data_IF_365597386083
#
_entry.id   IF_365597386083
#
_cell.length_a   1.000
_cell.length_b   1.000
_cell.length_c   1.000
_cell.angle_alpha   90.00
_cell.angle_beta   90.00
_cell.angle_gamma   90.00
#
_symmetry.space_group_name_H-M   'P 1'
#
loop_
_entity.id
_entity.type
_entity.pdbx_description
1 polymer ?
#
# COMPACT_ATOMS: atom_id res chain seq x y z
N UNK A 1 81.89 -11.20 28.27
CA UNK A 1 81.36 -10.91 29.99
C UNK A 1 80.58 -9.74 29.78
N UNK A 2 79.08 -10.15 30.50
CA UNK A 2 78.25 -8.97 30.48
C UNK A 2 77.52 -8.09 28.82
N UNK A 3 76.52 -7.88 28.70
CA UNK A 3 75.05 -8.51 30.07
C UNK A 3 74.17 -7.31 29.00
N UNK A 4 73.24 -7.53 28.36
CA UNK A 4 71.97 -6.68 27.96
C UNK A 4 71.66 -5.72 28.78
N UNK A 5 70.96 -4.76 27.74
CA UNK A 5 70.08 -3.57 28.22
C UNK A 5 69.28 -2.96 27.12
N UNK A 6 67.97 -3.27 26.48
CA UNK A 6 67.51 -2.65 25.71
C UNK A 6 66.18 -1.94 26.61
N UNK A 7 65.67 -0.59 26.54
CA UNK A 7 64.57 -0.09 27.16
C UNK A 7 63.37 -0.34 26.40
N UNK A 8 61.89 0.01 26.50
CA UNK A 8 60.69 -0.93 26.31
C UNK A 8 59.97 -0.29 25.17
N UNK A 9 59.83 -1.15 24.42
CA UNK A 9 58.80 -0.55 23.00
C UNK A 9 57.57 -0.64 23.58
N UNK A 10 56.89 0.21 24.68
CA UNK A 10 55.71 0.06 25.26
C UNK A 10 54.89 1.78 25.14
N UNK A 11 55.74 2.53 24.59
CA UNK A 11 54.91 3.49 24.35
C UNK A 11 54.97 4.07 23.08
N UNK A 12 55.34 3.61 22.46
CA UNK A 12 55.00 4.21 20.53
C UNK A 12 53.47 3.90 20.67
N UNK A 13 52.94 2.82 20.76
CA UNK A 13 51.39 2.42 20.45
C UNK A 13 50.35 3.17 20.85
N UNK A 14 50.66 4.16 22.09
CA UNK A 14 49.69 4.78 22.28
C UNK A 14 49.36 7.02 21.91
N UNK A 15 49.98 7.01 21.20
CA UNK A 15 50.75 7.73 20.18
C UNK A 15 50.00 8.19 18.89
N UNK A 16 49.69 6.99 18.28
CA UNK A 16 49.30 7.14 16.96
C UNK A 16 47.69 6.62 16.94
N UNK A 17 47.46 6.40 18.05
CA UNK A 17 45.25 6.04 18.60
C UNK A 17 44.43 7.80 19.10
N UNK A 18 45.81 8.59 19.07
CA UNK A 18 45.44 10.01 19.74
C UNK A 18 45.36 10.98 18.80
N UNK A 19 45.96 10.63 17.68
CA UNK A 19 46.06 11.32 16.52
C UNK A 19 44.65 11.49 15.59
N UNK A 20 44.29 10.07 15.53
CA UNK A 20 43.00 9.92 14.19
C UNK A 20 41.61 10.32 15.29
N UNK A 21 41.63 10.36 16.54
CA UNK A 21 40.60 11.27 17.23
C UNK A 21 40.01 12.89 17.36
N UNK A 22 41.15 13.36 16.58
CA UNK A 22 40.64 14.67 16.57
C UNK A 22 40.75 15.75 15.57
N UNK A 23 40.15 15.01 14.14
CA UNK A 23 39.76 15.25 13.01
C UNK A 23 38.57 14.86 13.17
N UNK A 24 37.43 14.87 13.17
CA UNK A 24 36.42 14.52 13.02
C UNK A 24 35.09 15.52 13.85
N UNK A 25 36.03 16.16 13.70
CA UNK A 25 34.97 18.10 13.69
C UNK A 25 35.27 18.62 12.99
N UNK A 26 35.20 19.18 11.31
CA UNK A 26 34.90 19.82 10.80
C UNK A 26 34.14 19.57 9.27
N UNK A 27 33.28 20.00 9.32
CA UNK A 27 32.17 19.60 8.26
C UNK A 27 32.75 19.88 6.93
N UNK A 28 33.94 19.57 6.50
CA UNK A 28 34.57 19.92 5.23
C UNK A 28 35.72 19.15 4.45
N UNK A 29 35.63 17.77 5.09
CA UNK A 29 37.05 17.06 4.31
C UNK A 29 36.08 16.06 3.46
N UNK A 30 35.63 16.49 1.99
CA UNK A 30 35.47 15.38 0.88
C UNK A 30 37.03 15.04 0.78
N UNK A 31 36.92 13.47 0.54
CA UNK A 31 37.99 12.71 0.12
C UNK A 31 37.27 12.08 -0.99
N UNK A 32 37.37 12.24 -2.38
CA UNK A 32 37.06 11.57 -3.90
C UNK A 32 37.31 10.10 -3.47
N UNK A 33 36.94 9.01 -4.27
CA UNK A 33 35.95 9.32 -5.38
C UNK A 33 34.85 8.04 -5.55
N UNK A 34 34.63 7.45 -4.18
CA UNK A 34 34.32 6.31 -3.86
C UNK A 34 32.82 6.69 -3.74
N UNK A 35 31.96 7.89 -3.90
CA UNK A 35 30.45 8.43 -2.90
C UNK A 35 29.96 7.34 -2.18
N UNK A 36 31.01 6.96 -0.91
CA UNK A 36 30.06 6.34 0.37
C UNK A 36 29.93 7.56 1.15
N UNK A 37 28.67 7.88 1.12
CA UNK A 37 28.27 8.64 2.36
C UNK A 37 28.47 8.06 3.49
N UNK A 38 28.55 8.71 4.47
CA UNK A 38 28.82 8.18 6.05
C UNK A 38 27.64 7.59 6.66
N UNK A 39 26.39 7.74 6.10
CA UNK A 39 25.26 7.76 6.68
C UNK A 39 24.75 6.24 5.49
N UNK A 40 25.10 6.19 4.77
CA UNK A 40 24.27 4.80 3.98
C UNK A 40 23.18 4.85 3.48
N UNK A 41 22.65 6.27 3.36
CA UNK A 41 21.11 6.30 2.64
C UNK A 41 20.94 6.31 1.66
N UNK A 42 22.31 6.10 0.74
CA UNK A 42 22.41 6.25 -1.09
C UNK A 42 22.14 4.82 -1.74
N UNK A 43 22.73 3.89 -0.89
CA UNK A 43 22.64 2.41 -1.30
C UNK A 43 21.37 1.66 -1.28
N UNK A 44 20.91 1.77 -2.18
CA UNK A 44 19.29 0.74 -2.59
C UNK A 44 18.76 1.09 -2.93
N UNK A 45 17.88 2.62 -3.82
CA UNK A 45 17.04 3.23 -3.58
C UNK A 45 16.77 3.26 -2.58
N UNK A 46 16.13 4.68 -1.80
CA UNK A 46 16.26 5.33 -0.41
C UNK A 46 14.53 5.17 -0.39
N UNK A 47 14.20 4.40 0.53
CA UNK A 47 13.16 4.02 1.20
C UNK A 47 11.92 5.04 0.76
N UNK A 48 11.58 4.67 -0.13
CA UNK A 48 11.03 5.81 -1.03
C UNK A 48 9.15 5.04 -0.59
N UNK A 49 8.71 5.33 0.32
CA UNK A 49 7.91 5.23 0.99
C UNK A 49 6.00 6.41 -0.11
N UNK A 50 6.79 6.80 -1.10
CA UNK A 50 5.79 7.95 -1.68
C UNK A 50 5.00 6.75 -2.45
N UNK A 51 5.15 5.57 -2.57
CA UNK A 51 4.27 4.46 -3.20
C UNK A 51 3.36 3.79 -1.95
N UNK A 52 3.63 4.10 -1.08
CA UNK A 52 2.40 4.24 0.00
C UNK A 52 1.85 4.92 0.39
N UNK A 53 1.75 5.95 -0.29
CA UNK A 53 1.01 7.40 -0.04
C UNK A 53 0.01 6.87 -0.55
N UNK A 54 -0.90 6.01 -0.03
CA UNK A 54 -1.93 5.57 -0.42
C UNK A 54 -3.29 6.56 -0.08
N UNK A 55 -4.10 7.25 -0.92
CA UNK A 55 -5.26 8.34 -0.63
C UNK A 55 -6.10 7.74 0.36
N UNK A 56 -5.50 7.97 1.42
CA UNK A 56 -6.76 7.59 2.59
C UNK A 56 -7.08 8.59 2.87
N UNK A 57 -9.12 8.28 3.22
CA UNK A 57 -9.32 9.59 4.18
C UNK A 57 -8.66 10.48 4.97
N UNK A 58 -9.74 11.83 5.14
CA UNK A 58 -8.89 12.11 6.48
C UNK A 58 -9.58 11.44 7.88
N UNK A 59 -9.40 11.54 8.99
CA UNK A 59 -10.45 11.49 9.69
C UNK A 59 -11.25 12.66 9.76
N UNK A 60 -12.35 12.25 10.21
CA UNK A 60 -13.67 13.18 10.05
C UNK A 60 -13.30 14.10 11.59
N UNK A 61 -14.16 15.48 11.44
CA UNK A 61 -13.64 16.14 12.32
C UNK A 61 -14.87 15.80 13.80
N UNK A 62 -14.38 15.95 14.93
CA UNK A 62 -15.19 15.54 15.86
C UNK A 62 -16.29 16.72 16.02
N UNK A 63 -17.76 16.75 17.09
CA UNK A 63 -18.16 17.81 17.27
C UNK A 63 -17.33 18.08 18.94
N UNK A 64 -18.61 19.50 19.03
CA UNK A 64 -18.33 20.08 20.44
C UNK A 64 -17.90 19.54 21.84
N UNK A 65 -18.17 18.06 21.64
CA UNK A 65 -17.46 17.26 22.80
C UNK A 65 -16.58 16.08 22.29
N UNK A 66 -16.02 16.16 21.42
CA UNK A 66 -15.09 15.18 20.97
C UNK A 66 -15.36 14.34 20.43
N UNK A 67 -16.92 14.02 20.17
CA UNK A 67 -17.25 12.63 19.62
C UNK A 67 -17.33 12.73 18.42
N UNK A 68 -16.72 11.96 17.74
CA UNK A 68 -16.80 11.20 16.00
C UNK A 68 -18.03 9.92 15.96
N UNK A 69 -19.17 10.71 15.60
CA UNK A 69 -20.16 9.58 14.87
C UNK A 69 -20.10 8.90 13.70
N UNK A 70 -19.81 7.57 13.33
CA UNK A 70 -19.51 6.48 12.32
C UNK A 70 -21.41 5.71 12.48
N UNK A 71 -21.64 5.45 11.43
CA UNK A 71 -22.74 4.42 11.01
C UNK A 71 -22.99 3.17 12.41
N UNK A 72 -22.20 2.99 12.71
CA UNK A 72 -21.48 1.30 13.40
C UNK A 72 -21.90 1.96 14.74
N UNK A 73 -20.94 2.55 15.32
CA UNK A 73 -19.90 2.76 16.55
C UNK A 73 -20.07 4.49 16.35
N UNK A 74 -19.72 5.04 17.86
CA UNK A 74 -18.88 6.13 17.99
C UNK A 74 -17.58 5.81 18.85
N UNK A 75 -16.76 7.25 18.57
CA UNK A 75 -15.16 7.36 19.03
C UNK A 75 -15.16 8.89 19.72
N UNK A 76 -14.71 8.98 20.69
CA UNK A 76 -14.29 10.19 21.46
C UNK A 76 -12.79 10.31 20.98
N UNK A 77 -12.48 11.68 21.14
CA UNK A 77 -10.91 12.18 20.88
C UNK A 77 -10.86 12.68 22.05
N UNK A 78 -9.94 12.31 22.74
CA UNK A 78 -8.94 12.41 23.76
C UNK A 78 -8.20 13.71 23.90
N UNK A 79 -8.93 14.71 25.25
CA UNK A 79 -7.68 16.20 25.02
C UNK A 79 -6.39 15.30 25.93
N UNK A 80 -5.31 16.49 25.58
CA UNK A 80 -4.15 15.99 26.06
C UNK A 80 -4.09 15.96 27.64
N UNK A 81 -3.71 14.71 28.22
CA UNK A 81 -3.76 13.98 29.73
C UNK A 81 -5.08 14.15 30.28
N UNK A 82 -6.35 14.15 29.80
CA UNK A 82 -7.36 13.66 29.51
C UNK A 82 -7.36 11.71 30.40
N UNK A 83 -8.22 11.91 31.40
CA UNK A 83 -8.69 10.64 31.67
C UNK A 83 -10.20 9.72 31.35
N UNK A 84 -9.99 8.10 31.08
CA UNK A 84 -10.92 7.96 30.36
C UNK A 84 -12.36 8.11 31.55
N UNK A 85 -11.63 8.18 33.06
CA UNK A 85 -12.66 8.85 34.12
C UNK A 85 -13.22 10.30 33.52
N UNK A 86 -12.29 11.18 32.80
CA UNK A 86 -12.77 12.28 33.06
C UNK A 86 -13.73 12.56 31.41
N UNK A 87 -13.53 11.84 30.87
CA UNK A 87 -14.34 11.25 29.40
C UNK A 87 -15.55 11.02 29.68
N UNK A 88 -15.79 10.00 30.42
CA UNK A 88 -16.86 9.55 31.21
C UNK A 88 -18.01 10.27 31.26
N UNK A 89 -17.43 11.15 32.49
CA UNK A 89 -18.33 12.22 33.53
C UNK A 89 -18.39 13.18 32.33
N UNK A 90 -17.49 14.06 31.37
CA UNK A 90 -18.35 14.74 30.06
C UNK A 90 -19.29 14.26 29.03
N UNK A 91 -18.84 12.81 28.67
CA UNK A 91 -20.32 12.07 28.11
C UNK A 91 -21.50 11.31 29.07
N UNK A 92 -21.44 11.73 30.33
CA UNK A 92 -22.14 10.55 30.86
C UNK A 92 -22.39 8.97 31.18
N UNK A 93 -21.14 8.91 31.01
CA UNK A 93 -20.89 6.89 30.27
C UNK A 93 -20.78 6.48 31.65
N UNK A 94 -20.92 5.55 31.90
CA UNK A 94 -19.96 4.17 33.47
C UNK A 94 -18.17 4.29 32.68
N UNK A 95 -17.47 4.98 33.80
CA UNK A 95 -15.71 4.99 33.42
C UNK A 95 -15.06 3.76 33.59
N UNK A 96 -16.02 2.68 34.26
CA UNK A 96 -15.14 1.37 34.22
C UNK A 96 -15.56 0.62 33.14
N UNK A 97 -16.51 0.45 32.29
CA UNK A 97 -17.16 0.24 31.01
C UNK A 97 -16.57 0.31 29.73
N UNK A 98 -16.50 2.34 29.79
CA UNK A 98 -15.46 2.91 28.81
C UNK A 98 -13.95 1.91 29.04
N UNK A 99 -13.44 2.18 29.95
CA UNK A 99 -11.95 1.64 30.64
C UNK A 99 -11.83 -0.10 29.94
N UNK A 100 -12.45 -0.80 30.53
CA UNK A 100 -13.10 -1.92 30.05
C UNK A 100 -12.97 -2.47 28.15
N UNK A 101 -13.86 -1.73 28.25
CA UNK A 101 -14.01 -1.54 26.53
C UNK A 101 -12.62 -1.10 25.20
N UNK A 102 -11.76 -0.47 25.86
CA UNK A 102 -10.65 0.29 25.50
C UNK A 102 -9.35 -0.80 25.76
N UNK A 103 -9.64 -1.34 27.20
CA UNK A 103 -8.13 -1.97 27.55
C UNK A 103 -7.79 -1.74 28.28
N UNK A 104 -7.59 -0.56 29.28
CA UNK A 104 -7.14 0.33 29.90
C UNK A 104 -7.68 0.36 30.99
N UNK A 105 -6.70 1.56 31.88
CA UNK A 105 -7.45 2.13 33.15
C UNK A 105 -8.47 3.30 33.63
N UNK A 106 -9.20 3.36 34.75
CA UNK A 106 -10.42 4.36 34.11
C UNK A 106 -9.75 5.80 34.18
N UNK A 107 -8.04 5.80 35.29
CA UNK A 107 -7.39 6.47 35.37
C UNK A 107 -6.06 6.86 34.92
N UNK A 108 -5.60 6.40 33.80
CA UNK A 108 -4.61 6.06 33.37
C UNK A 108 -4.56 8.14 32.22
N UNK A 109 -3.78 8.45 32.25
CA UNK A 109 -3.65 10.01 31.28
C UNK A 109 -3.57 9.13 29.87
N UNK A 110 -4.77 9.52 29.06
CA UNK A 110 -4.19 9.53 27.69
C UNK A 110 -3.80 10.46 27.43
N UNK A 111 -2.99 10.18 25.78
CA UNK A 111 -2.16 10.90 24.94
C UNK A 111 -3.56 11.99 23.95
N UNK A 112 -3.27 13.42 23.59
CA UNK A 112 -3.19 14.27 22.58
C UNK A 112 -3.79 13.38 21.62
N UNK A 113 -5.14 13.73 21.13
CA UNK A 113 -5.69 13.03 19.77
C UNK A 113 -6.07 11.64 20.16
N UNK A 114 -6.13 10.75 21.11
CA UNK A 114 -5.55 9.66 21.52
C UNK A 114 -7.33 8.85 21.28
N UNK A 115 -7.50 7.95 20.62
CA UNK A 115 -9.30 7.37 20.30
C UNK A 115 -9.29 6.77 21.61
N UNK A 116 -10.27 6.79 22.07
CA UNK A 116 -11.54 5.91 23.30
C UNK A 116 -12.78 5.39 22.14
N UNK A 117 -12.85 4.79 22.15
CA UNK A 117 -13.92 3.86 21.47
C UNK A 117 -15.34 3.60 22.50
N UNK A 118 -16.29 4.27 21.73
CA UNK A 118 -17.53 4.04 23.20
C UNK A 118 -18.23 2.64 23.05
N UNK A 119 -18.30 2.20 24.37
CA UNK A 119 -19.00 0.99 24.26
C UNK A 119 -20.54 0.79 24.00
N UNK A 120 -21.52 1.86 24.27
CA UNK A 120 -22.67 2.47 23.44
C UNK A 120 -22.52 3.76 23.15
N UNK A 121 -23.90 4.08 21.94
CA UNK A 121 -24.08 5.30 21.51
C UNK A 121 -24.17 6.70 22.73
N UNK A 122 -23.69 7.80 22.68
CA UNK A 122 -24.27 8.74 23.08
C UNK A 122 -25.31 10.11 22.30
N UNK A 123 -26.09 10.78 22.76
CA UNK A 123 -26.97 10.75 22.27
C UNK A 123 -26.61 12.18 21.44
N UNK A 124 -26.47 12.34 19.98
CA UNK A 124 -25.85 13.34 19.39
C UNK A 124 -26.42 14.89 19.61
N UNK A 125 -25.61 15.98 19.56
CA UNK A 125 -25.77 17.02 19.86
C UNK A 125 -26.93 17.76 18.14
N UNK A 126 -28.31 18.06 18.79
CA UNK A 126 -29.30 18.46 17.23
C UNK A 126 -28.55 19.89 17.07
N UNK A 127 -28.49 19.66 15.22
CA UNK A 127 -28.09 20.98 14.63
C UNK A 127 -29.04 22.19 15.37
N UNK A 128 -29.67 21.99 16.38
CA UNK A 128 -30.67 22.64 17.04
C UNK A 128 -29.87 23.58 18.28
N UNK A 129 -28.72 22.87 19.02
CA UNK A 129 -27.57 23.34 19.67
C UNK A 129 -26.60 23.99 19.41
N UNK A 130 -26.84 24.19 17.97
CA UNK A 130 -25.52 25.01 17.42
C UNK A 130 -24.46 24.34 16.84
N UNK A 131 -23.91 23.04 17.01
CA UNK A 131 -23.12 21.53 16.41
C UNK A 131 -23.19 21.82 14.73
N UNK A 132 -21.69 22.35 14.18
CA UNK A 132 -21.72 22.69 12.85
C UNK A 132 -21.74 21.35 11.93
N UNK A 133 -21.82 20.05 12.64
CA UNK A 133 -22.00 18.76 11.73
C UNK A 133 -22.49 17.91 12.57
N UNK A 134 -24.07 17.17 12.84
CA UNK A 134 -24.16 16.10 13.89
C UNK A 134 -25.12 15.32 13.46
N UNK A 135 -24.71 14.76 12.48
CA UNK A 135 -25.52 13.25 11.93
C UNK A 135 -24.10 12.13 11.75
N UNK A 136 -24.67 10.65 12.01
CA UNK A 136 -23.59 9.69 11.73
C UNK A 136 -22.79 10.17 9.90
N UNK A 137 -21.51 10.20 9.84
CA UNK A 137 -20.67 10.20 8.59
C UNK A 137 -21.82 9.22 7.54
N UNK A 138 -21.99 10.16 6.29
CA UNK A 138 -22.82 9.37 5.55
C UNK A 138 -21.97 8.47 4.64
N UNK A 139 -21.98 7.53 4.08
CA UNK A 139 -21.09 6.96 2.81
C UNK A 139 -20.82 7.99 1.33
N UNK A 140 -19.96 8.34 1.08
CA UNK A 140 -19.77 8.86 -0.19
C UNK A 140 -20.42 8.28 -1.14
N UNK A 141 -21.66 8.59 -1.08
CA UNK A 141 -22.96 8.38 -2.45
C UNK A 141 -23.01 9.86 -3.18
N UNK A 142 -23.11 8.95 -4.26
CA UNK A 142 -22.88 10.04 -5.37
C UNK A 142 -24.90 9.91 -5.86
N UNK A 143 -25.65 11.05 -5.10
CA UNK A 143 -26.81 11.19 -5.55
C UNK A 143 -26.98 12.36 -5.93
N UNK A 144 -27.08 11.37 -7.68
CA UNK A 144 -27.00 11.87 -8.92
C UNK A 144 -28.98 12.65 -8.81
N UNK A 145 -29.62 12.82 -8.13
CA UNK A 145 -31.02 12.83 -7.85
C UNK A 145 -30.69 14.70 -6.96
N UNK A 146 -29.71 14.89 -5.73
CA UNK A 146 -29.33 16.32 -5.41
C UNK A 146 -28.57 17.13 -6.76
N UNK A 147 -28.07 16.13 -6.70
CA UNK A 147 -26.91 16.84 -8.04
C UNK A 147 -27.86 17.65 -9.36
N UNK A 148 -28.82 16.70 -9.31
CA UNK A 148 -30.10 17.39 -10.55
C UNK A 148 -30.82 18.24 -10.01
N UNK A 149 -31.09 18.15 -8.77
CA UNK A 149 -32.12 19.20 -7.85
C UNK A 149 -31.58 20.32 -8.19
N UNK A 150 -30.25 20.58 -8.08
CA UNK A 150 -28.91 22.00 -7.83
C UNK A 150 -29.01 22.23 -9.13
N UNK A 151 -28.85 21.99 -9.98
CA UNK A 151 -29.03 22.34 -11.36
C UNK A 151 -29.99 22.73 -11.58
N UNK A 152 -31.36 22.32 -11.65
CA UNK A 152 -32.74 22.50 -12.10
C UNK A 152 -32.96 24.11 -11.03
N UNK A 153 -32.51 24.19 -9.51
CA UNK A 153 -33.12 24.87 -8.93
C UNK A 153 -32.12 26.36 -9.27
N UNK A 154 -30.91 26.21 -10.04
CA UNK A 154 -30.24 27.39 -10.75
C UNK A 154 -30.79 27.66 -12.06
N UNK A 155 -31.46 27.26 -12.51
CA UNK A 155 -32.43 27.82 -13.49
C UNK A 155 -33.48 28.49 -13.34
N UNK A 156 -34.09 28.67 -12.23
CA UNK A 156 -35.07 29.31 -11.96
C UNK A 156 -34.80 30.73 -11.56
N UNK A 157 -35.00 32.17 -12.40
CA UNK A 157 -35.33 33.08 -11.72
C UNK A 157 -35.98 33.20 -10.02
N UNK A 158 -35.72 33.01 -8.78
CA UNK A 158 -36.58 33.94 -7.69
C UNK A 158 -35.61 33.74 -6.97
N UNK A 159 -36.30 35.38 -6.24
CA UNK A 159 -35.54 36.00 -5.60
C UNK A 159 -35.15 35.31 -4.02
N UNK A 160 -33.96 35.51 -3.63
CA UNK A 160 -33.25 34.72 -2.86
C UNK A 160 -33.24 35.50 -1.09
N UNK A 161 -34.45 35.40 -0.24
CA UNK A 161 -33.97 35.15 1.21
C UNK A 161 -32.81 34.58 1.47
N UNK A 162 -32.11 35.05 2.15
CA UNK A 162 -30.99 33.95 2.28
C UNK A 162 -31.52 32.90 3.28
N UNK A 163 -31.51 31.70 2.77
CA UNK A 163 -31.39 30.75 3.46
C UNK A 163 -30.21 30.36 4.41
N UNK A 164 -30.59 30.59 5.88
CA UNK A 164 -29.12 29.95 6.74
C UNK A 164 -28.57 28.64 5.88
N UNK A 165 -26.99 28.93 6.09
CA UNK A 165 -26.25 27.76 5.36
C UNK A 165 -26.63 26.81 6.42
N UNK A 166 -27.24 25.65 6.45
CA UNK A 166 -27.64 24.28 6.97
C UNK A 166 -26.17 23.56 6.78
N UNK A 167 -25.23 23.24 7.87
CA UNK A 167 -23.97 22.35 7.07
C UNK A 167 -24.35 21.41 6.58
N UNK A 168 -23.20 21.33 5.36
CA UNK A 168 -23.80 19.85 5.04
C UNK A 168 -22.72 18.62 5.79
N UNK A 169 -23.38 17.91 5.59
CA UNK A 169 -23.33 16.20 6.71
C UNK A 169 -21.96 15.68 6.26
N UNK A 170 -21.02 15.73 6.99
CA UNK A 170 -19.75 14.58 7.06
C UNK A 170 -19.91 13.70 6.04
N UNK A 171 -19.23 13.79 5.35
CA UNK A 171 -19.33 12.51 4.47
C UNK A 171 -17.75 11.99 4.40
N UNK A 172 -17.26 10.67 4.66
CA UNK A 172 -16.03 9.43 4.77
C UNK A 172 -16.09 7.96 4.61
N UNK A 173 -15.43 7.65 4.23
CA UNK A 173 -15.22 5.97 4.51
C UNK A 173 -15.21 5.54 5.93
N UNK A 174 -16.14 4.51 6.19
CA UNK A 174 -15.99 4.07 7.78
C UNK A 174 -15.18 3.57 8.10
N UNK A 175 -13.66 3.59 8.71
CA UNK A 175 -12.74 2.76 9.74
C UNK A 175 -13.10 2.17 9.83
N UNK A 176 -11.94 0.90 10.45
CA UNK A 176 -12.01 -0.46 10.58
C UNK A 176 -12.07 -0.38 12.24
N UNK A 177 -12.31 -0.91 12.99
CA UNK A 177 -12.08 -1.04 14.32
C UNK A 177 -10.98 -2.11 14.87
N UNK A 178 -9.84 -2.00 14.59
CA UNK A 178 -9.10 -3.11 15.27
C UNK A 178 -8.99 -3.20 16.89
N UNK A 179 -9.10 -4.03 17.79
CA UNK A 179 -8.12 -4.23 18.99
C UNK A 179 -7.51 -5.13 18.84
N UNK A 180 -6.25 -4.26 19.91
CA UNK A 180 -4.49 -5.13 19.88
C UNK A 180 -4.78 -6.52 20.76
N UNK A 181 -4.42 -6.90 20.13
CA UNK A 181 -3.82 -8.23 20.64
C UNK A 181 -2.87 -8.40 21.51
N UNK A 182 -2.29 -9.54 22.63
CA UNK A 182 -1.16 -9.45 23.14
C UNK A 182 0.17 -9.53 22.55
N UNK A 183 1.45 -8.56 22.93
CA UNK A 183 2.05 -8.76 21.55
C UNK A 183 2.18 -8.14 20.57
N UNK A 184 0.99 -7.30 19.70
CA UNK A 184 1.29 -6.76 18.29
C UNK A 184 1.74 -5.45 19.08
N UNK A 185 2.33 -4.98 17.60
CA UNK A 185 2.82 -3.61 17.60
C UNK A 185 1.86 -2.86 16.45
N UNK A 186 1.91 -1.48 16.93
CA UNK A 186 1.48 -0.70 15.42
C UNK A 186 1.76 -0.78 13.82
N UNK A 187 3.43 -1.32 13.82
CA UNK A 187 3.71 -1.65 12.78
C UNK A 187 3.16 -3.17 11.81
N UNK A 188 3.53 -3.91 13.08
CA UNK A 188 2.41 -5.36 12.15
C UNK A 188 0.95 -4.57 12.09
N UNK A 189 0.23 -4.29 13.25
CA UNK A 189 -1.42 -3.58 12.74
C UNK A 189 -1.45 -2.99 11.40
N UNK A 190 -0.55 -2.08 11.14
CA UNK A 190 -0.14 -1.48 10.08
C UNK A 190 -0.08 -1.81 8.70
N UNK A 191 0.84 -3.21 8.84
CA UNK A 191 0.81 -3.83 7.76
C UNK A 191 -0.24 -5.02 7.81
N UNK A 192 -0.69 -5.83 8.41
CA UNK A 192 -2.00 -6.01 8.51
C UNK A 192 -3.12 -5.42 7.84
N UNK A 193 -2.84 -4.32 7.86
CA UNK A 193 -4.04 -3.30 7.48
C UNK A 193 -4.07 -3.28 6.10
N UNK A 194 -2.54 -3.38 5.45
CA UNK A 194 -2.31 -2.53 4.51
C UNK A 194 -2.20 -0.43 4.77
N UNK A 195 -1.92 -0.28 5.75
CA UNK A 195 -2.42 1.14 5.93
C UNK A 195 -0.45 1.74 6.39
N UNK A 196 -0.58 2.73 5.98
CA UNK A 196 0.59 3.35 6.84
C UNK A 196 0.61 3.66 7.80
N UNK A 197 2.04 3.16 8.59
CA UNK A 197 2.09 3.39 10.29
C UNK A 197 2.12 4.83 10.43
N UNK A 198 2.59 5.37 9.93
CA UNK A 198 1.98 7.06 9.93
C UNK A 198 0.67 7.66 9.94
N UNK A 199 -0.01 7.41 9.00
CA UNK A 199 -1.82 7.35 8.80
C UNK A 199 -2.48 6.83 9.93
N UNK A 200 -1.77 5.46 10.71
CA UNK A 200 -2.29 4.57 11.15
C UNK A 200 -2.32 5.54 13.37
N UNK A 201 -0.93 6.02 13.27
CA UNK A 201 -1.02 6.97 14.47
C UNK A 201 -1.49 8.21 14.51
N UNK A 202 -1.53 8.71 13.20
CA UNK A 202 -2.37 10.53 13.03
C UNK A 202 -3.81 10.13 13.26
N UNK A 203 -4.08 9.00 13.21
CA UNK A 203 -6.03 8.36 12.94
C UNK A 203 -5.88 8.25 14.60
N UNK A 204 -4.96 7.48 15.04
CA UNK A 204 -5.28 7.32 16.93
C UNK A 204 -4.26 8.17 17.94
N UNK A 205 -3.88 8.79 17.38
CA UNK A 205 -3.34 10.07 18.96
C UNK A 205 -2.13 9.28 18.94
N UNK A 206 -1.44 8.39 18.03
CA UNK A 206 0.18 7.75 18.87
C UNK A 206 0.89 8.55 18.67
N UNK A 207 2.21 8.29 20.10
CA UNK A 207 3.43 9.14 20.05
C UNK A 207 4.31 8.71 18.97
N UNK A 208 5.40 9.39 19.22
CA UNK A 208 6.15 9.59 17.98
C UNK A 208 7.12 7.91 18.07
N UNK A 209 6.71 7.12 19.78
CA UNK A 209 7.21 5.71 19.95
C UNK A 209 6.55 5.14 19.41
N UNK A 210 5.37 5.18 18.50
CA UNK A 210 4.51 4.29 18.12
C UNK A 210 3.60 3.11 19.18
N UNK A 211 3.51 3.65 20.38
CA UNK A 211 3.56 2.44 21.64
C UNK A 211 1.78 2.04 21.55
N UNK A 212 1.57 1.40 21.55
CA UNK A 212 0.28 0.73 21.28
C UNK A 212 -0.17 -0.17 23.01
N UNK A 213 -1.30 -0.69 23.59
CA UNK A 213 -1.50 -1.62 24.59
C UNK A 213 -2.40 -2.46 24.50
N UNK A 214 -2.11 -3.67 24.90
CA UNK A 214 -2.86 -4.71 25.05
C UNK A 214 -4.36 -4.18 25.21
N UNK A 215 -5.03 -4.58 24.54
CA UNK A 215 -6.73 -4.41 24.40
C UNK A 215 -7.07 -2.72 24.01
N UNK A 216 -6.29 -2.22 23.81
CA UNK A 216 -6.44 -1.01 22.66
C UNK A 216 -7.41 -0.88 21.81
N UNK A 217 -8.08 -0.46 21.56
CA UNK A 217 -8.91 -0.23 20.81
C UNK A 217 -8.42 0.60 19.08
N UNK A 218 -7.94 0.54 17.79
CA UNK A 218 -7.41 1.51 17.29
C UNK A 218 -8.14 1.55 15.67
N UNK A 219 -8.59 2.66 15.48
CA UNK A 219 -9.11 3.48 14.39
C UNK A 219 -8.55 2.52 13.16
N UNK A 220 -8.77 1.46 12.07
CA UNK A 220 -7.94 1.78 10.91
C UNK A 220 -8.31 2.12 10.05
N UNK A 221 -7.89 3.31 9.01
CA UNK A 221 -8.22 4.13 8.19
C UNK A 221 -8.54 3.04 6.68
N UNK A 222 -9.31 3.54 6.03
CA UNK A 222 -9.67 2.68 5.22
C UNK A 222 -9.52 3.95 3.46
N UNK A 223 -9.10 3.28 2.84
CA UNK A 223 -8.85 4.41 0.81
C UNK A 223 -10.27 4.78 1.10
N UNK A 224 -9.82 6.17 1.00
CA UNK A 224 -11.09 7.17 0.69
C UNK A 224 -11.61 7.26 -0.19
N UNK A 225 -12.63 7.36 -0.45
CA UNK A 225 -13.30 7.37 -2.05
C UNK A 225 -12.31 9.08 -2.94
N UNK A 226 -11.98 8.31 -3.66
CA UNK A 226 -11.03 8.90 -4.95
C UNK A 226 -11.71 10.55 -5.22
N UNK A 227 -10.66 11.55 -4.51
CA UNK A 227 -11.26 12.83 -4.90
C UNK A 227 -11.31 13.03 -6.78
N UNK A 228 -12.14 13.63 -6.88
CA UNK A 228 -12.16 14.46 -8.06
C UNK A 228 -10.73 14.54 -8.61
N UNK A 229 -10.67 14.06 -10.20
CA UNK A 229 -9.11 13.66 -10.81
C UNK A 229 -9.01 15.45 -10.64
N UNK A 230 -7.95 16.21 -9.90
CA UNK A 230 -7.17 17.81 -10.37
C UNK A 230 -7.46 17.59 -11.68
N UNK A 231 -8.10 18.47 -12.52
CA UNK A 231 -8.10 19.07 -13.72
C UNK A 231 -6.66 18.41 -14.02
N UNK A 232 -6.28 17.94 -14.80
CA UNK A 232 -4.84 17.64 -15.74
C UNK A 232 -4.08 19.02 -15.91
N UNK A 233 -3.24 19.81 -15.08
CA UNK A 233 -2.34 20.84 -15.29
C UNK A 233 -1.63 20.34 -16.47
N UNK A 234 -1.44 20.96 -17.11
CA UNK A 234 -0.93 21.06 -18.44
C UNK A 234 0.36 21.41 -17.77
N UNK A 235 1.58 20.81 -18.59
CA UNK A 235 2.79 21.51 -18.26
C UNK A 235 3.38 22.69 -19.16
N UNK A 236 4.60 23.79 -18.26
CA UNK A 236 3.83 24.95 -18.50
C UNK A 236 5.02 24.71 -20.40
N UNK A 237 3.88 25.17 -21.21
CA UNK A 237 4.52 25.25 -22.63
C UNK A 237 3.38 24.49 -24.43
N UNK A 238 2.47 23.68 -23.54
CA UNK A 238 1.68 23.61 -24.50
C UNK A 238 0.19 24.31 -24.51
N UNK A 239 0.21 24.65 -25.69
CA UNK A 239 -1.20 25.54 -25.79
C UNK A 239 -0.76 27.10 -26.20
N UNK A 240 0.46 27.09 -27.07
CA UNK A 240 0.89 28.14 -28.14
C UNK A 240 1.43 28.10 -29.12
N UNK A 241 0.20 28.13 -30.02
CA UNK A 241 0.97 28.37 -31.31
C UNK A 241 1.72 29.29 -31.71
N UNK A 242 3.53 28.89 -31.99
CA UNK A 242 4.39 30.34 -31.94
C UNK A 242 4.03 30.42 -33.33
N UNK A 243 4.28 31.83 -33.73
CA UNK A 243 4.14 32.41 -34.83
C UNK A 243 5.49 31.84 -35.72
N UNK A 244 5.10 31.82 -37.06
CA UNK A 244 6.07 31.61 -38.24
C UNK A 244 7.17 32.74 -37.71
N UNK A 245 8.20 32.72 -37.97
CA UNK A 245 9.30 33.44 -37.88
C UNK A 245 9.66 34.37 -39.62
N UNK A 246 9.86 35.39 -39.94
CA UNK A 246 9.99 36.19 -41.16
C UNK A 246 10.96 35.76 -42.22
N UNK A 247 11.87 34.86 -41.62
CA UNK A 247 13.48 35.11 -42.21
C UNK A 247 13.46 33.62 -43.68
N UNK A 248 12.34 33.39 -44.26
CA UNK A 248 12.29 32.09 -45.45
C UNK A 248 12.64 33.07 -46.85
N UNK A 249 13.32 34.56 -47.11
CA UNK A 249 13.25 35.15 -48.12
C UNK A 249 14.40 35.76 -48.38
N UNK A 250 15.57 34.51 -48.71
CA UNK A 250 16.55 34.47 -49.68
C UNK A 250 16.85 33.43 -50.32
N UNK A 251 17.67 33.55 -51.46
CA UNK A 251 18.53 31.74 -51.63
C UNK A 251 19.70 31.90 -52.17
N UNK A 252 20.94 30.97 -51.57
CA UNK A 252 22.04 30.18 -52.18
C UNK A 252 23.19 30.44 -52.22
N UNK A 253 24.27 30.43 -52.14
CA UNK A 253 25.19 29.81 -53.15
C UNK A 253 25.53 28.36 -52.90
N UNK A 254 26.08 28.09 -54.78
CA UNK A 254 26.40 26.40 -54.73
C UNK A 254 27.84 26.06 -54.85
N UNK A 255 27.96 24.93 -54.81
CA UNK A 255 28.61 23.72 -54.68
C UNK A 255 30.03 24.18 -54.91
N UNK A 256 30.75 23.14 -54.14
CA UNK A 256 32.09 22.18 -54.81
C UNK A 256 32.20 20.95 -54.63
N UNK A 257 32.69 20.03 -55.39
CA UNK A 257 32.35 18.66 -55.83
C UNK A 257 33.34 17.38 -55.71
N UNK A 258 32.83 16.28 -55.49
CA UNK A 258 32.80 14.63 -55.24
C UNK A 258 34.56 14.45 -55.63
N UNK A 259 35.07 12.97 -55.60
CA UNK A 259 34.27 12.05 -54.83
C UNK A 259 35.14 10.77 -54.36
N UNK A 260 34.37 9.88 -53.53
CA UNK A 260 34.98 8.74 -53.80
C UNK A 260 33.68 7.47 -52.75
N UNK A 261 33.63 5.87 -53.92
CA UNK A 261 32.99 5.46 -53.66
C UNK A 261 33.05 3.97 -52.43
N UNK A 262 32.13 3.40 -51.43
CA UNK A 262 32.56 2.20 -51.33
C UNK A 262 31.31 1.42 -51.52
N UNK A 263 30.89 0.19 -52.09
CA UNK A 263 29.87 -0.27 -52.70
C UNK A 263 29.26 -1.81 -52.12
N UNK A 264 28.24 -2.39 -52.56
CA UNK A 264 26.94 -2.75 -51.31
C UNK A 264 27.63 -4.42 -51.47
N UNK A 265 26.06 -5.38 -51.07
CA UNK A 265 25.87 -5.99 -50.64
C UNK A 265 25.12 -6.52 -49.30
N UNK A 266 24.31 -8.11 -49.77
CA UNK A 266 23.13 -7.92 -50.04
C UNK A 266 22.00 -8.49 -48.87
N UNK A 267 20.64 -8.65 -49.29
CA UNK A 267 19.43 -8.91 -48.71
C UNK A 267 18.77 -10.40 -48.49
N UNK A 268 18.27 -10.36 -47.80
CA UNK A 268 16.80 -11.24 -47.30
C UNK A 268 17.89 -12.58 -46.15
N UNK A 269 16.38 -13.23 -45.42
CA UNK A 269 14.78 -13.34 -45.67
C UNK A 269 14.07 -12.96 -44.50
N UNK A 270 12.30 -12.52 -45.25
CA UNK A 270 11.21 -12.04 -44.60
C UNK A 270 10.73 -13.24 -43.95
N UNK A 271 10.45 -13.52 -42.82
CA UNK A 271 9.49 -14.79 -42.18
C UNK A 271 8.10 -14.57 -42.63
N UNK A 272 7.76 -15.58 -43.67
CA UNK A 272 6.38 -16.35 -44.08
C UNK A 272 5.03 -15.54 -42.97
N UNK A 273 3.95 -15.55 -43.60
CA UNK A 273 2.83 -15.44 -43.03
C UNK A 273 1.52 -15.97 -43.54
N UNK A 274 2.06 -17.03 -43.32
CA UNK A 274 0.94 -18.49 -43.85
C UNK A 274 1.06 -19.82 -42.48
N UNK A 275 0.22 -19.60 -41.76
CA UNK A 275 -1.02 -20.79 -40.95
C UNK A 275 -1.72 -20.00 -39.61
N UNK A 276 -2.98 -20.40 -40.02
CA UNK A 276 -4.03 -19.90 -39.56
C UNK A 276 -3.77 -18.68 -37.97
N UNK A 277 -4.12 -17.75 -37.75
CA UNK A 277 -4.14 -17.27 -36.64
C UNK A 277 -5.61 -18.07 -36.32
N UNK A 278 -5.70 -19.03 -35.50
CA UNK A 278 -6.75 -19.51 -34.18
C UNK A 278 -7.01 -18.31 -33.69
N UNK A 279 -8.05 -17.31 -33.48
CA UNK A 279 -8.28 -16.85 -31.99
C UNK A 279 -7.38 -16.64 -30.73
N UNK A 280 -6.55 -15.94 -30.81
CA UNK A 280 -6.45 -15.85 -28.89
C UNK A 280 -7.05 -14.93 -28.89
N UNK A 281 -8.39 -15.43 -28.32
CA UNK A 281 -8.44 -14.88 -27.01
C UNK A 281 -6.94 -14.76 -25.98
N UNK A 282 -6.24 -13.62 -25.62
CA UNK A 282 -4.86 -13.88 -25.15
C UNK A 282 -5.47 -14.04 -23.44
N UNK A 283 -6.02 -14.79 -23.06
CA UNK A 283 -5.62 -15.55 -21.68
C UNK A 283 -3.68 -15.22 -21.21
N UNK A 284 -3.91 -14.55 -20.32
CA UNK A 284 -2.19 -14.32 -19.54
C UNK A 284 -1.79 -15.45 -19.03
N UNK A 285 -2.69 -16.23 -18.93
CA UNK A 285 -2.02 -17.45 -18.10
C UNK A 285 -2.31 -19.02 -18.89
N UNK A 286 -1.38 -20.19 -18.91
CA UNK A 286 -2.04 -21.21 -18.84
C UNK A 286 -2.33 -21.81 -17.43
N UNK A 287 -3.14 -23.16 -17.55
CA UNK A 287 -3.10 -24.16 -16.95
C UNK A 287 -1.92 -24.69 -16.14
N UNK A 288 -2.00 -24.38 -14.67
CA UNK A 288 -0.92 -24.93 -14.35
C UNK A 288 -0.57 -26.20 -13.78
N UNK A 289 -1.57 -27.36 -14.15
CA UNK A 289 -1.96 -28.75 -14.45
C UNK A 289 -3.07 -29.07 -15.18
N UNK A 290 -3.58 -30.25 -15.75
CA UNK A 290 -4.40 -30.77 -16.77
C UNK A 290 -4.67 -31.88 -15.79
N UNK A 291 -6.71 -31.58 -15.52
CA UNK A 291 -6.99 -32.18 -14.64
C UNK A 291 -8.37 -31.45 -14.78
N UNK A 292 -9.74 -31.92 -13.86
CA UNK A 292 -10.93 -31.59 -13.82
C UNK A 292 -10.92 -30.23 -12.59
N UNK A 293 -11.97 -28.79 -12.85
CA UNK A 293 -12.21 -28.10 -11.74
C UNK A 293 -13.16 -29.06 -10.73
N UNK A 294 -12.91 -28.95 -9.62
CA UNK A 294 -13.63 -29.91 -8.28
C UNK A 294 -14.45 -28.44 -7.49
N UNK A 295 -13.55 -27.62 -7.39
CA UNK A 295 -14.05 -26.58 -6.55
C UNK A 295 -14.04 -25.47 -7.23
N UNK A 296 -14.81 -24.58 -7.54
CA UNK A 296 -14.61 -23.37 -8.73
C UNK A 296 -14.74 -22.42 -7.56
N UNK A 297 -14.19 -20.94 -8.21
CA UNK A 297 -14.03 -19.83 -7.44
C UNK A 297 -15.31 -19.10 -6.81
N UNK A 298 -14.74 -19.13 -5.32
CA UNK A 298 -15.88 -18.21 -4.21
C UNK A 298 -15.55 -17.49 -3.56
N UNK A 299 -15.63 -16.10 -3.58
CA UNK A 299 -15.08 -15.29 -3.00
C UNK A 299 -15.82 -15.57 -1.23
N UNK A 300 -14.25 -15.62 -0.45
CA UNK A 300 -14.63 -15.83 1.13
C UNK A 300 -14.86 -16.84 1.15
N UNK A 301 -15.20 -18.27 0.52
CA UNK A 301 -15.23 -19.41 0.88
C UNK A 301 -13.91 -20.15 -0.14
N UNK A 302 -13.78 -20.13 -1.18
CA UNK A 302 -12.82 -20.74 -2.11
C UNK A 302 -11.59 -19.26 -3.10
N UNK A 303 -10.86 -19.22 -2.41
CA UNK A 303 -10.34 -17.69 -2.96
C UNK A 303 -9.40 -18.27 -4.40
N UNK A 304 -9.66 -19.64 -4.72
CA UNK A 304 -9.00 -20.06 -6.21
C UNK A 304 -10.04 -20.74 -6.57
N UNK A 305 -9.62 -21.46 -7.81
CA UNK A 305 -10.11 -22.98 -8.26
C UNK A 305 -8.95 -24.46 -7.49
N UNK A 306 -10.30 -25.61 -7.34
CA UNK A 306 -9.01 -26.56 -6.98
C UNK A 306 -9.03 -27.61 -8.32
N UNK A 307 -8.15 -27.82 -8.92
CA UNK A 307 -8.10 -28.94 -10.04
C UNK A 307 -7.67 -29.99 -9.41
N UNK A 308 -8.53 -31.13 -9.89
CA UNK A 308 -8.29 -31.93 -8.99
C UNK A 308 -7.80 -33.21 -9.91
N UNK A 309 -6.26 -33.63 -9.31
CA UNK A 309 -5.46 -34.46 -10.22
C UNK A 309 -4.80 -35.34 -9.49
N UNK A 310 -4.08 -36.18 -9.87
CA UNK A 310 -3.44 -37.20 -9.17
C UNK A 310 -2.19 -36.76 -8.24
N UNK A 311 -1.71 -37.47 -6.97
CA UNK A 311 -0.53 -37.06 -6.08
C UNK A 311 0.68 -36.88 -7.19
N UNK A 312 1.62 -36.22 -6.98
CA UNK A 312 2.80 -36.52 -7.74
C UNK A 312 2.88 -35.98 -9.36
N UNK A 313 1.60 -35.44 -9.37
CA UNK A 313 1.54 -34.65 -11.02
C UNK A 313 2.20 -33.24 -10.79
N UNK A 314 3.33 -32.66 -12.07
CA UNK A 314 3.98 -31.80 -12.10
C UNK A 314 3.24 -30.77 -12.32
N UNK A 315 3.63 -29.73 -11.46
CA UNK A 315 2.84 -28.66 -11.32
C UNK A 315 3.72 -27.33 -12.60
N UNK A 316 3.56 -26.53 -12.91
CA UNK A 316 3.53 -26.05 -14.18
C UNK A 316 3.68 -24.43 -13.40
N UNK A 317 4.62 -23.47 -13.93
CA UNK A 317 4.02 -21.83 -13.74
C UNK A 317 3.06 -21.48 -14.82
N UNK A 318 1.96 -20.51 -14.46
CA UNK A 318 1.22 -20.12 -15.17
C UNK A 318 1.62 -19.24 -15.94
N UNK A 319 2.18 -18.35 -15.63
CA UNK A 319 3.15 -16.84 -16.36
C UNK A 319 4.62 -17.05 -16.23
N UNK A 320 5.38 -16.87 -16.68
CA UNK A 320 6.77 -16.20 -16.56
C UNK A 320 6.81 -15.22 -14.91
N UNK A 321 7.87 -15.23 -14.37
CA UNK A 321 7.51 -14.73 -12.98
C UNK A 321 8.84 -14.65 -12.03
N UNK A 322 8.92 -14.08 -10.80
CA UNK A 322 9.58 -14.46 -10.00
C UNK A 322 8.99 -14.90 -8.80
N UNK A 323 9.55 -15.97 -8.00
CA UNK A 323 9.07 -16.56 -7.03
C UNK A 323 9.63 -15.52 -5.75
N UNK A 324 8.32 -15.17 -5.05
CA UNK A 324 8.24 -14.12 -4.03
C UNK A 324 7.92 -14.80 -2.70
N UNK A 325 7.71 -16.22 -2.27
CA UNK A 325 7.36 -16.93 -1.44
C UNK A 325 7.15 -18.34 -1.73
N UNK A 326 7.87 -19.23 -0.68
CA UNK A 326 7.76 -20.32 -0.32
C UNK A 326 7.07 -20.55 0.45
N UNK A 327 5.98 -20.79 1.56
CA UNK A 327 5.42 -21.35 2.54
C UNK A 327 4.81 -23.03 2.91
N UNK A 328 4.51 -23.08 3.75
CA UNK A 328 3.76 -23.75 4.57
C UNK A 328 2.39 -23.69 5.16
N UNK A 329 1.46 -25.09 4.66
CA UNK A 329 0.26 -24.49 5.66
C UNK A 329 0.03 -25.49 6.57
N UNK A 330 -0.47 -25.66 7.70
CA UNK A 330 -0.94 -26.09 8.79
C UNK A 330 -0.42 -27.91 8.74
N UNK A 331 -0.33 -28.52 7.47
CA UNK A 331 -0.91 -29.93 7.28
C UNK A 331 0.64 -30.44 6.57
N UNK A 332 1.50 -29.34 6.73
CA UNK A 332 2.85 -28.89 5.88
C UNK A 332 2.55 -29.28 4.34
N UNK A 333 1.75 -28.98 3.67
CA UNK A 333 2.15 -28.91 2.38
C UNK A 333 2.48 -27.90 1.98
N UNK A 334 3.11 -27.36 0.93
CA UNK A 334 3.66 -26.35 0.69
C UNK A 334 3.25 -25.47 -0.55
N UNK A 335 3.12 -24.25 -0.06
CA UNK A 335 2.60 -22.83 -0.54
C UNK A 335 3.69 -22.17 -1.73
N UNK A 336 3.73 -22.07 -3.30
CA UNK A 336 4.46 -20.85 -3.97
C UNK A 336 3.43 -20.01 -3.92
N UNK A 337 3.88 -19.15 -4.01
CA UNK A 337 3.80 -17.64 -4.73
C UNK A 337 4.28 -16.93 -5.53
N UNK A 338 4.31 -17.38 -7.01
CA UNK A 338 5.35 -16.48 -7.66
C UNK A 338 4.34 -15.07 -8.23
N UNK A 339 5.56 -14.03 -8.36
CA UNK A 339 4.89 -12.37 -9.01
C UNK A 339 5.04 -12.15 -10.37
N UNK A 340 4.23 -11.95 -11.03
CA UNK A 340 3.96 -12.00 -12.72
C UNK A 340 3.92 -10.08 -13.10
N UNK A 341 4.18 -9.44 -14.08
CA UNK A 341 4.28 -8.65 -14.28
C UNK A 341 2.36 -7.41 -14.36
N UNK A 342 2.46 -6.56 -13.81
CA UNK A 342 1.44 -6.14 -13.79
C UNK A 342 0.45 -5.85 -12.36
N UNK A 343 1.72 -6.71 -11.15
CA UNK A 343 1.26 -6.72 -9.69
C UNK A 343 0.29 -7.78 -9.74
N UNK A 344 0.26 -8.68 -10.54
CA UNK A 344 -0.63 -10.06 -10.34
C UNK A 344 0.21 -11.42 -9.71
N UNK A 345 -0.12 -11.77 -9.09
CA UNK A 345 0.55 -12.96 -8.31
C UNK A 345 -0.26 -14.35 -8.26
N UNK A 346 0.23 -15.38 -9.06
CA UNK A 346 -0.56 -16.93 -8.51
C UNK A 346 0.13 -17.87 -7.71
N UNK A 347 -1.06 -18.13 -6.52
CA UNK A 347 -0.60 -19.09 -5.70
C UNK A 347 -1.05 -20.50 -5.76
N UNK A 348 -0.01 -21.29 -5.25
CA UNK A 348 0.00 -22.65 -5.64
C UNK A 348 0.15 -23.24 -4.24
N UNK A 349 -1.24 -23.85 -3.79
CA UNK A 349 -1.25 -24.66 -2.24
C UNK A 349 -1.50 -26.70 -2.76
N UNK A 350 -0.94 -26.45 -1.49
CA UNK A 350 -1.23 -28.21 -1.55
C UNK A 350 -0.12 -28.53 -2.43
N UNK A 351 1.33 -28.34 -2.72
CA UNK A 351 2.28 -28.77 -3.63
C UNK A 351 3.51 -29.33 -2.86
N UNK A 352 4.23 -30.27 -3.42
CA UNK A 352 5.61 -31.26 -2.68
C UNK A 352 6.56 -30.90 -3.50
N UNK A 353 7.77 -31.53 -3.09
CA UNK A 353 9.01 -31.50 -3.93
C UNK A 353 9.38 -30.44 -5.04
N UNK A 354 9.58 -29.30 -4.56
CA UNK A 354 9.31 -27.81 -5.42
C UNK A 354 11.19 -28.15 -6.14
N UNK A 355 10.90 -27.19 -6.81
CA UNK A 355 12.09 -27.68 -8.14
C UNK A 355 12.94 -26.30 -8.05
N UNK A 356 12.09 -24.99 -7.76
CA UNK A 356 12.15 -23.71 -7.34
C UNK A 356 12.39 -23.04 -5.80
N UNK A 357 13.11 -21.83 -5.49
CA UNK A 357 13.83 -21.59 -4.51
C UNK A 357 13.00 -19.69 -4.71
N UNK A 358 12.95 -19.52 -2.93
CA UNK A 358 12.64 -18.07 -2.85
C UNK A 358 13.53 -16.87 -3.98
N UNK A 359 13.38 -16.25 -4.72
CA UNK A 359 13.57 -15.38 -5.29
C UNK A 359 14.31 -15.88 -6.82
N UNK A 360 13.98 -16.79 -7.08
CA UNK A 360 14.00 -17.87 -8.42
C UNK A 360 13.39 -16.98 -9.45
N UNK A 361 13.50 -16.83 -10.84
CA UNK A 361 13.12 -16.57 -11.79
C UNK A 361 12.33 -17.84 -12.99
N UNK A 362 11.48 -17.86 -12.78
CA UNK A 362 10.49 -18.81 -13.68
C UNK A 362 10.08 -18.50 -14.89
N UNK A 363 10.16 -19.64 -15.93
CA UNK A 363 8.96 -18.88 -17.14
C UNK A 363 7.60 -19.83 -17.37
N UNK A 364 7.15 -19.64 -17.64
CA UNK A 364 5.81 -20.10 -18.75
C UNK A 364 5.66 -21.70 -18.64
N UNK A 365 5.14 -22.30 -18.40
CA UNK A 365 5.37 -23.80 -18.31
C UNK A 365 6.32 -24.53 -17.96
N UNK A 366 7.26 -23.61 -16.70
CA UNK A 366 8.62 -24.47 -15.99
C UNK A 366 7.86 -25.37 -15.10
N UNK A 367 8.09 -26.30 -14.42
CA UNK A 367 7.52 -27.27 -13.60
C UNK A 367 8.47 -26.35 -12.12
N UNK A 368 7.39 -26.37 -11.46
CA UNK A 368 7.83 -25.60 -10.16
C UNK A 368 7.51 -26.27 -8.99
N UNK A 369 7.25 -27.99 -9.15
CA UNK A 369 6.39 -28.34 -7.60
C UNK A 369 5.99 -29.68 -8.29
N UNK A 370 5.27 -30.66 -7.58
CA UNK A 370 4.21 -31.72 -7.72
C UNK A 370 3.45 -31.74 -6.68
N UNK A 371 1.81 -32.16 -7.06
CA UNK A 371 0.93 -32.08 -5.99
C UNK A 371 1.19 -32.73 -5.19
N UNK A 372 0.91 -32.45 -4.13
CA UNK A 372 1.09 -33.18 -2.74
C UNK A 372 -0.07 -34.54 -2.46
N UNK A 373 0.30 -35.20 -2.11
CA UNK A 373 -0.50 -36.46 -1.49
C UNK A 373 -1.81 -35.57 -0.70
N UNK A 374 -3.28 -36.38 -0.93
CA UNK A 374 -4.39 -36.02 -0.53
C UNK A 374 -5.51 -37.20 -1.10
N UNK A 375 -6.31 -36.76 0.23
CA UNK A 375 -7.97 -37.48 -0.39
C UNK A 375 -9.43 -36.72 -0.55
N UNK A 376 -9.05 -36.17 -1.73
CA UNK A 376 -9.18 -36.07 -3.09
C UNK A 376 -7.68 -35.60 -3.26
N UNK A 377 -6.88 -35.89 -3.68
CA UNK A 377 -5.70 -35.08 -4.32
C UNK A 377 -6.04 -33.85 -5.32
N UNK A 378 -5.48 -32.45 -4.91
CA UNK A 378 -6.24 -31.76 -5.61
C UNK A 378 -4.75 -30.58 -5.59
N UNK A 379 -4.73 -29.55 -6.68
CA UNK A 379 -3.82 -28.54 -6.72
C UNK A 379 -4.92 -27.56 -6.25
N UNK A 380 -4.88 -26.41 -5.65
CA UNK A 380 -5.30 -25.17 -5.08
C UNK A 380 -4.64 -24.39 -6.13
N UNK A 381 -5.36 -23.66 -6.65
CA UNK A 381 -4.44 -22.45 -7.80
C UNK A 381 -5.60 -21.10 -7.50
N UNK A 382 -4.74 -20.07 -7.47
CA UNK A 382 -5.04 -18.44 -7.21
C UNK A 382 -4.54 -17.88 -7.87
N UNK A 383 -5.43 -16.80 -8.11
CA UNK A 383 -4.80 -15.67 -8.96
C UNK A 383 -5.27 -14.61 -8.26
N UNK A 384 -4.37 -13.43 -7.71
CA UNK A 384 -4.67 -12.38 -7.33
C UNK A 384 -3.81 -10.94 -7.68
N UNK A 385 -5.21 -9.98 -7.70
CA UNK A 385 -4.38 -9.01 -7.90
C UNK A 385 -4.08 -7.66 -6.89
N UNK A 386 -2.45 -7.95 -6.82
CA UNK A 386 -1.90 -7.76 -5.13
C UNK A 386 -2.40 -8.74 -4.24
N UNK A 387 -3.24 -8.03 -3.24
CA UNK A 387 -3.53 -8.70 -2.51
C UNK A 387 -5.19 -9.23 -2.51
N UNK A 388 -5.95 -9.12 -2.95
CA UNK A 388 -7.02 -9.16 -3.71
C UNK A 388 -7.61 -10.60 -4.52
N UNK A 389 -8.12 -11.35 -4.06
CA UNK A 389 -8.29 -12.79 -5.12
C UNK A 389 -9.40 -12.86 -5.54
N UNK A 390 -9.11 -12.85 -7.10
CA UNK A 390 -9.77 -12.52 -8.61
C UNK A 390 -9.84 -14.25 -9.05
N UNK A 391 -10.99 -14.40 -10.26
CA UNK A 391 -11.38 -15.41 -10.52
C UNK A 391 -10.41 -15.89 -11.18
N UNK A 392 -9.72 -17.15 -11.11
CA UNK A 392 -9.01 -17.67 -11.93
C UNK A 392 -9.37 -18.10 -13.35
N UNK A 393 -10.33 -18.50 -13.76
CA UNK A 393 -11.08 -18.41 -14.74
C UNK A 393 -10.58 -17.36 -15.87
N UNK A 394 -11.29 -15.70 -15.41
CA UNK A 394 -10.45 -14.92 -16.02
C UNK A 394 -9.03 -14.68 -17.05
N UNK A 395 -8.40 -15.27 -16.60
CA UNK A 395 -6.60 -15.49 -16.52
C UNK A 395 -6.74 -16.52 -17.61
N UNK A 396 -7.16 -18.07 -17.36
CA UNK A 396 -7.19 -18.93 -18.04
C UNK A 396 -7.51 -19.50 -19.47
N UNK A 397 -7.32 -19.99 -20.09
CA UNK A 397 -7.56 -20.50 -21.78
C UNK A 397 -9.03 -21.10 -21.38
#
# INVERSE_FOLDING_TARGET
>A
MRSLSLPPFRSVLMVSTACVALAACDDNFNLSPLNLDADLRGLGGGFNTTAAAQNLADRPRPDDRGVISYPNYQVVVAERGETVRQIAGRLNLDANALAAFNGVDADVALRRDEIVALPSRVAEPSPATGAVTTGPIQPPTVNVTTLASDAIDRAGEQTRTPAATQPSPQTGAEPGLHRVARGETAFQIARLYDVPVAALAEWNGLGSDLTVREGQQLLIPVAGATPPSPAATTAPGEGSSTPTPPSARAPLPAAVATPAAAAPTPPVPAPDLGTPSTPATSAPFIYPVTGTIIRAYNPGRNEGIDIGVPAGTSVKAAAAGTVAAITQNTNGAQIVVIRHTGNILTVYVNVDELTVAKDDSVSQGQAIAKVSSGDPSFLHFEVRDGLESVDPADFLP
#
